data_IF_241431572071
#
_entry.id   IF_241431572071
#
_cell.length_a   1.000
_cell.length_b   1.000
_cell.length_c   1.000
_cell.angle_alpha   90.00
_cell.angle_beta   90.00
_cell.angle_gamma   90.00
#
_symmetry.space_group_name_H-M   'P 1'
#
loop_
_entity.id
_entity.type
_entity.pdbx_description
1 polymer ?
#
# COMPACT_ATOMS: atom_id res chain seq x y z
N UNK A 1 12.25 1.62 6.72
CA UNK A 1 13.26 1.86 5.67
C UNK A 1 12.98 1.22 4.23
N UNK A 2 13.62 2.11 3.27
CA UNK A 2 13.39 2.39 2.07
C UNK A 2 14.41 1.64 1.34
N UNK A 3 14.19 0.48 0.63
CA UNK A 3 15.31 -0.08 -0.47
C UNK A 3 15.27 0.49 -1.99
N UNK A 4 16.71 1.05 -2.38
CA UNK A 4 16.62 1.71 -3.50
C UNK A 4 16.64 0.90 -4.57
N UNK A 5 15.69 0.77 -5.38
CA UNK A 5 15.39 -0.27 -6.64
C UNK A 5 15.67 1.05 -7.90
N UNK A 6 16.29 1.59 -7.64
CA UNK A 6 16.75 2.40 -9.09
C UNK A 6 15.72 3.36 -9.54
N UNK A 7 14.13 2.69 -9.71
CA UNK A 7 12.80 3.94 -10.39
C UNK A 7 12.38 4.16 -9.07
N UNK A 8 12.74 4.15 -7.45
CA UNK A 8 12.05 4.58 -6.66
C UNK A 8 12.44 3.73 -5.61
N UNK A 9 11.48 3.74 -4.51
CA UNK A 9 11.69 2.65 -3.26
C UNK A 9 10.90 1.82 -3.00
N UNK A 10 11.08 0.71 -2.70
CA UNK A 10 11.09 -0.45 -1.92
C UNK A 10 10.97 -0.19 -0.52
N UNK A 11 9.31 0.00 0.42
CA UNK A 11 9.66 -0.11 1.88
C UNK A 11 9.51 -1.53 2.75
N UNK A 12 10.10 -1.38 3.56
CA UNK A 12 10.51 -2.51 4.72
C UNK A 12 9.92 -1.40 5.92
N UNK A 13 8.83 -2.51 6.96
CA UNK A 13 8.61 -2.29 7.74
C UNK A 13 9.50 -2.09 8.80
N UNK A 14 10.12 -1.58 10.39
CA UNK A 14 11.07 -2.17 11.29
C UNK A 14 9.98 -2.51 11.92
N UNK A 15 9.97 -3.67 12.65
CA UNK A 15 9.12 -3.83 13.42
C UNK A 15 9.75 -4.41 15.00
N UNK A 16 11.16 -4.37 15.03
CA UNK A 16 11.76 -4.69 16.28
C UNK A 16 13.21 -4.37 16.15
N UNK A 17 13.83 -3.75 17.07
CA UNK A 17 15.49 -3.58 17.54
C UNK A 17 15.81 -5.27 18.53
N UNK A 18 16.59 -5.89 18.23
CA UNK A 18 17.16 -7.01 18.50
C UNK A 18 18.31 -6.73 19.95
N UNK A 19 18.01 -7.54 20.86
CA UNK A 19 19.42 -7.47 21.69
C UNK A 19 20.72 -7.14 21.28
N UNK A 20 21.29 -7.82 19.60
CA UNK A 20 22.15 -7.25 19.05
C UNK A 20 22.30 -6.26 18.39
N UNK A 21 21.33 -5.47 18.72
CA UNK A 21 21.53 -3.97 17.85
C UNK A 21 20.87 -3.99 16.68
N UNK A 22 20.40 -5.50 15.71
CA UNK A 22 19.75 -5.85 14.45
C UNK A 22 18.35 -5.41 14.53
N UNK A 23 17.81 -4.78 13.37
CA UNK A 23 16.36 -4.54 12.87
C UNK A 23 15.92 -5.69 12.06
N UNK A 24 15.06 -6.12 13.18
CA UNK A 24 13.73 -6.90 12.27
C UNK A 24 12.67 -6.55 11.62
N UNK A 25 12.92 -6.82 9.93
CA UNK A 25 11.92 -5.58 9.19
C UNK A 25 10.75 -7.38 9.00
N UNK A 26 9.91 -6.44 8.59
CA UNK A 26 8.23 -7.44 8.23
C UNK A 26 8.38 -8.02 6.72
N UNK A 27 9.90 -7.86 6.17
CA UNK A 27 10.41 -8.24 4.69
C UNK A 27 11.72 -8.21 4.65
N UNK A 28 12.30 -9.29 3.53
CA UNK A 28 13.19 -9.30 3.70
C UNK A 28 14.02 -8.37 3.06
N UNK A 29 15.62 -7.39 3.82
CA UNK A 29 16.64 -6.86 3.28
C UNK A 29 17.66 -7.14 2.73
N UNK A 30 17.65 -7.43 1.02
CA UNK A 30 19.08 -8.17 0.85
C UNK A 30 20.32 -7.25 0.68
N UNK A 31 21.41 -8.28 1.43
CA UNK A 31 22.64 -7.72 1.83
C UNK A 31 23.06 -6.68 0.51
N UNK A 32 24.00 -5.77 0.74
CA UNK A 32 24.09 -4.89 -0.11
C UNK A 32 23.27 -3.71 -0.34
N UNK A 33 22.20 -3.98 -0.64
CA UNK A 33 21.15 -2.86 -0.54
C UNK A 33 21.49 -1.30 -0.02
N UNK A 34 21.44 -0.63 -0.90
CA UNK A 34 20.83 0.61 -0.68
C UNK A 34 19.78 1.49 0.15
N UNK A 35 19.94 2.00 1.06
CA UNK A 35 18.73 1.96 1.96
C UNK A 35 18.98 3.45 2.53
N UNK A 36 17.53 4.24 2.87
CA UNK A 36 17.55 5.27 3.47
C UNK A 36 16.16 4.86 4.31
N UNK A 37 16.55 6.10 5.48
CA UNK A 37 15.59 6.26 6.65
C UNK A 37 14.71 6.80 5.94
N UNK A 38 13.27 6.39 5.99
CA UNK A 38 11.68 7.58 5.61
C UNK A 38 10.73 7.51 5.91
N UNK A 39 10.10 8.21 6.71
CA UNK A 39 8.60 8.15 6.83
C UNK A 39 7.92 8.74 5.98
N UNK A 40 6.45 8.22 5.86
CA UNK A 40 5.51 9.22 5.56
C UNK A 40 4.13 9.53 6.22
N UNK A 41 3.87 10.36 5.69
CA UNK A 41 2.87 11.39 6.29
C UNK A 41 1.00 10.85 6.08
N UNK A 42 0.35 11.38 7.05
CA UNK A 42 -1.19 11.41 6.31
C UNK A 42 -1.31 11.54 5.34
N UNK A 43 -1.04 12.43 4.76
CA UNK A 43 -0.60 13.04 3.20
C UNK A 43 -0.62 12.20 2.11
N UNK A 44 1.15 11.72 2.35
CA UNK A 44 1.63 10.46 1.40
C UNK A 44 0.71 9.39 1.74
N UNK A 45 -0.36 8.97 2.49
CA UNK A 45 -0.85 7.51 2.47
C UNK A 45 -2.13 8.11 1.92
N UNK A 46 -3.07 8.91 1.82
CA UNK A 46 -3.93 9.04 1.06
C UNK A 46 -3.65 9.18 0.07
N UNK A 47 -2.82 10.22 -0.55
CA UNK A 47 -2.37 9.98 -2.27
C UNK A 47 -2.00 8.74 -2.38
N UNK A 48 -1.18 7.67 -2.02
CA UNK A 48 -1.17 6.50 -1.98
C UNK A 48 -2.80 5.54 -2.56
N UNK A 49 -3.59 5.67 -1.74
CA UNK A 49 -4.77 5.04 -1.90
C UNK A 49 -5.82 5.83 -2.83
N UNK A 50 -5.45 7.24 -3.40
CA UNK A 50 -6.32 7.57 -4.34
C UNK A 50 -5.51 7.34 -5.84
N UNK A 51 -4.49 7.07 -5.57
CA UNK A 51 -3.87 6.27 -6.83
C UNK A 51 -3.43 5.15 -7.29
N UNK A 52 -3.85 4.42 -6.30
CA UNK A 52 -4.19 2.99 -6.41
C UNK A 52 -5.55 2.51 -6.89
N UNK A 53 -6.29 3.91 -6.27
CA UNK A 53 -7.86 3.86 -6.85
C UNK A 53 -7.91 3.77 -8.17
N UNK A 54 -7.37 5.13 -8.66
CA UNK A 54 -7.51 5.72 -10.18
C UNK A 54 -6.74 4.94 -11.11
N UNK A 55 -5.42 4.26 -10.69
CA UNK A 55 -5.20 2.48 -11.40
C UNK A 55 -5.97 1.62 -11.87
N UNK A 56 -6.91 1.69 -10.73
CA UNK A 56 -7.63 0.18 -10.88
C UNK A 56 -9.18 0.71 -11.92
N UNK A 57 -9.37 1.87 -11.83
CA UNK A 57 -10.73 2.53 -12.55
C UNK A 57 -9.98 2.17 -13.57
N UNK A 58 -8.31 3.22 -14.33
CA UNK A 58 -8.20 3.11 -15.25
C UNK A 58 -7.64 2.04 -16.04
N UNK A 59 -7.58 0.79 -15.26
CA UNK A 59 -7.85 -0.43 -15.37
C UNK A 59 -9.12 -1.44 -16.14
N UNK A 60 -10.20 -0.67 -15.77
CA UNK A 60 -11.28 -1.01 -16.22
C UNK A 60 -11.72 -0.65 -17.73
N UNK A 61 -10.86 0.57 -18.01
CA UNK A 61 -10.71 0.70 -19.41
C UNK A 61 -12.93 1.29 -19.68
N UNK A 62 -13.41 0.68 -20.56
CA UNK A 62 -14.86 1.46 -20.59
C UNK A 62 -15.92 0.59 -19.94
N UNK A 63 -15.69 -0.51 -18.77
CA UNK A 63 -16.76 -1.34 -17.92
C UNK A 63 -17.35 -0.94 -17.02
N UNK A 64 -18.11 -0.25 -16.13
CA UNK A 64 -18.69 0.24 -15.09
C UNK A 64 -18.13 -0.43 -14.16
N UNK A 65 -17.87 0.41 -13.17
CA UNK A 65 -17.44 -0.62 -11.35
C UNK A 65 -18.21 -0.80 -10.63
N UNK A 66 -18.71 -2.46 -10.41
CA UNK A 66 -19.79 -2.96 -9.63
C UNK A 66 -19.24 -3.13 -7.84
N UNK A 67 -17.95 -3.55 -7.64
CA UNK A 67 -17.71 -3.69 -6.29
C UNK A 67 -16.06 -3.25 -6.67
N UNK A 68 -15.50 -3.43 -5.01
CA UNK A 68 -14.19 -3.13 -5.15
C UNK A 68 -13.98 -3.79 -3.79
N UNK A 69 -12.69 -4.42 -3.88
CA UNK A 69 -11.38 -4.60 -2.74
C UNK A 69 -10.76 -3.49 -2.26
N UNK A 70 -10.41 -3.37 -1.14
CA UNK A 70 -8.98 -2.26 -0.65
C UNK A 70 -8.60 -3.29 0.76
N UNK A 71 -7.46 -2.99 0.08
CA UNK A 71 -6.38 -3.54 1.43
C UNK A 71 -5.13 -2.83 1.63
N UNK A 72 -4.90 -2.45 2.86
CA UNK A 72 -4.03 -1.37 3.39
C UNK A 72 -3.08 -2.20 4.33
N UNK A 73 -1.58 -1.87 4.28
CA UNK A 73 -0.73 -2.10 4.69
C UNK A 73 -1.22 -1.98 6.64
N UNK A 74 -1.49 -2.85 7.68
CA UNK A 74 -1.39 -2.56 9.07
C UNK A 74 -0.73 -1.85 9.44
N UNK A 75 0.92 -1.74 8.98
CA UNK A 75 2.08 -0.46 9.58
C UNK A 75 1.34 0.67 9.10
N UNK A 76 0.41 1.12 7.82
CA UNK A 76 0.09 2.53 7.75
C UNK A 76 -0.87 2.59 8.79
N UNK A 77 -2.17 1.63 9.03
CA UNK A 77 -3.29 1.75 10.30
C UNK A 77 -2.53 2.25 11.54
N UNK A 78 -1.40 1.17 11.97
CA UNK A 78 -0.90 1.38 13.35
C UNK A 78 -0.12 3.02 13.70
N UNK A 79 0.49 3.26 12.51
CA UNK A 79 1.23 4.58 12.40
C UNK A 79 -0.02 5.98 12.55
N UNK A 80 -1.06 6.14 11.85
CA UNK A 80 -2.17 6.99 11.79
C UNK A 80 -3.47 7.06 12.66
N UNK A 81 -3.60 5.80 13.24
CA UNK A 81 -4.66 5.71 14.46
C UNK A 81 -5.88 5.74 14.07
N UNK A 82 -6.26 6.58 14.78
CA UNK A 82 -8.21 7.17 13.79
C UNK A 82 -8.02 7.30 12.60
N UNK A 83 -6.95 8.40 12.02
CA UNK A 83 -7.12 8.51 10.31
C UNK A 83 -7.01 7.68 9.23
N UNK A 84 -6.75 6.74 9.92
CA UNK A 84 -6.97 5.98 8.55
C UNK A 84 -8.46 5.84 7.46
N UNK A 85 -9.22 6.82 8.42
CA UNK A 85 -10.82 6.65 8.01
C UNK A 85 -10.60 7.76 6.99
N UNK A 86 -9.61 8.71 6.94
CA UNK A 86 -9.17 9.54 5.63
C UNK A 86 -8.66 8.81 4.39
N UNK A 87 -7.94 8.00 4.44
CA UNK A 87 -7.76 6.72 3.33
C UNK A 87 -9.16 6.00 2.53
N UNK A 88 -9.98 5.51 3.68
CA UNK A 88 -11.03 4.87 3.32
C UNK A 88 -12.23 6.11 2.51
N UNK A 89 -11.95 7.22 3.30
CA UNK A 89 -12.31 8.08 2.52
C UNK A 89 -12.88 8.49 1.14
N UNK A 90 -11.24 8.77 0.80
CA UNK A 90 -10.27 9.01 -0.17
C UNK A 90 -10.49 7.57 -1.62
N UNK A 91 -10.53 6.90 -1.12
CA UNK A 91 -11.18 5.29 -2.46
C UNK A 91 -12.58 5.58 -2.39
N UNK A 92 -13.50 5.93 -1.26
CA UNK A 92 -14.70 5.44 -1.46
C UNK A 92 -15.56 6.93 -2.51
N UNK A 93 -14.75 7.84 -1.78
CA UNK A 93 -14.91 9.31 -2.88
C UNK A 93 -14.81 9.39 -4.26
N UNK A 94 -13.88 8.74 -4.89
CA UNK A 94 -13.38 7.92 -5.99
C UNK A 94 -14.32 7.03 -6.49
N UNK A 95 -14.78 5.77 -5.82
CA UNK A 95 -15.40 4.51 -6.34
C UNK A 95 -16.47 5.18 -6.82
N UNK A 96 -16.97 5.99 -5.86
CA UNK A 96 -18.63 6.27 -5.93
C UNK A 96 -19.59 5.67 -4.88
N UNK A 97 -20.60 5.00 -5.54
CA UNK A 97 -21.88 4.00 -4.43
C UNK A 97 -21.38 2.63 -5.08
N UNK A 98 -20.36 2.29 -5.13
CA UNK A 98 -20.53 0.76 -5.11
C UNK A 98 -19.93 -0.46 -4.08
N UNK A 99 -19.81 -1.19 -4.00
CA UNK A 99 -19.70 -2.13 -2.85
C UNK A 99 -18.67 -2.12 -2.74
N UNK A 100 -17.97 -2.05 -1.40
CA UNK A 100 -16.44 -1.78 -1.29
C UNK A 100 -16.01 -2.62 0.27
N UNK A 101 -15.61 -3.62 -0.17
CA UNK A 101 -15.06 -4.63 1.01
C UNK A 101 -13.43 -4.60 1.23
N UNK A 102 -13.09 -5.35 2.23
CA UNK A 102 -11.12 -5.14 2.59
C UNK A 102 -10.94 -5.48 4.38
N UNK A 103 -9.88 -5.27 4.59
CA UNK A 103 -9.01 -5.16 5.40
C UNK A 103 -7.70 -4.88 5.59
N UNK A 104 -7.32 -4.86 6.76
CA UNK A 104 -5.68 -4.19 7.15
C UNK A 104 -5.20 -5.25 6.94
N UNK A 105 -3.88 -5.59 6.05
CA UNK A 105 -2.72 -7.09 5.64
C UNK A 105 -1.68 -6.37 6.29
N UNK A 106 -1.06 -7.21 6.80
CA UNK A 106 0.64 -7.77 7.14
C UNK A 106 1.38 -7.48 6.01
N UNK A 107 1.31 -6.20 5.01
CA UNK A 107 2.06 -6.42 3.80
C UNK A 107 0.91 -6.79 3.00
N UNK A 108 1.31 -6.50 1.24
CA UNK A 108 0.06 -6.94 0.62
C UNK A 108 1.40 -7.72 -0.42
N UNK A 109 0.62 -9.04 -1.28
CA UNK A 109 0.90 -9.57 -2.45
C UNK A 109 0.35 -9.16 -3.55
N UNK A 110 0.53 -8.09 -4.73
CA UNK A 110 -0.27 -7.59 -5.64
C UNK A 110 0.61 -7.60 -6.93
N UNK A 111 0.27 -7.92 -7.75
CA UNK A 111 1.21 -7.78 -9.15
C UNK A 111 -0.22 -6.98 -10.30
N UNK A 112 0.66 -6.10 -10.32
CA UNK A 112 -0.54 -5.04 -10.81
C UNK A 112 0.66 -5.20 -12.81
N UNK A 113 -0.63 -5.19 -13.75
CA UNK A 113 0.75 -4.98 -15.16
C UNK A 113 1.54 -3.97 -15.30
N UNK A 114 2.65 -4.29 -15.10
CA UNK A 114 4.28 -3.66 -15.52
C UNK A 114 4.51 -3.84 -13.85
N UNK A 115 4.21 -4.29 -13.26
CA UNK A 115 4.72 -4.44 -11.59
C UNK A 115 5.39 -5.97 -11.84
N UNK A 116 6.87 -5.44 -11.57
CA UNK A 116 7.52 -7.17 -11.53
C UNK A 116 7.82 -7.46 -10.22
N UNK A 117 7.42 -7.45 -9.05
CA UNK A 117 7.82 -7.74 -7.77
C UNK A 117 6.31 -7.53 -7.21
N UNK A 118 6.13 -8.54 -6.05
CA UNK A 118 5.39 -8.89 -5.71
C UNK A 118 4.72 -8.38 -3.80
N UNK A 119 5.92 -8.43 -3.10
CA UNK A 119 5.26 -8.19 -1.95
C UNK A 119 5.57 -6.90 -1.18
N UNK A 120 4.79 -5.83 -1.09
CA UNK A 120 4.63 -4.85 -0.72
C UNK A 120 4.42 -4.36 0.95
N UNK A 121 5.01 -3.30 1.60
CA UNK A 121 4.60 -2.62 2.97
C UNK A 121 4.16 -1.38 2.60
N UNK A 122 3.37 -0.49 3.01
CA UNK A 122 3.27 0.47 3.47
C UNK A 122 2.51 0.80 1.74
N UNK A 123 1.64 0.01 1.60
CA UNK A 123 1.25 0.19 0.05
C UNK A 123 -0.59 -0.05 0.39
N UNK A 124 -1.40 0.67 -0.37
CA UNK A 124 -2.65 0.73 -0.79
C UNK A 124 -2.77 -0.03 -1.93
N UNK A 125 -3.61 -1.49 -1.77
CA UNK A 125 -4.23 -2.21 -3.05
C UNK A 125 -5.76 -2.12 -3.17
N UNK A 126 -5.80 -1.45 -4.67
CA UNK A 126 -7.28 -1.81 -4.73
C UNK A 126 -7.60 -2.59 -6.29
N UNK A 127 -8.51 -3.65 -6.25
CA UNK A 127 -9.25 -4.04 -7.03
C UNK A 127 -10.62 -4.19 -7.10
N UNK A 128 -10.81 -3.36 -8.68
CA UNK A 128 -12.35 -3.37 -8.96
C UNK A 128 -12.47 -4.39 -10.44
N UNK A 129 -13.71 -4.38 -9.49
CA UNK A 129 -14.73 -5.82 -10.75
C UNK A 129 -15.66 -4.57 -11.03
N UNK A 130 -15.74 -5.71 -12.26
CA UNK A 130 -16.57 -4.50 -13.62
C UNK A 130 -18.16 -5.36 -13.06
N UNK A 131 -19.42 -4.60 -14.38
CA UNK A 131 -20.42 -5.29 -13.76
C UNK A 131 -19.92 -6.92 -15.01
#
# INVERSE_FOLDING_TARGET
LGIDVGAGHRLRVPLAVQDDGSVLCASEVPVGSLVRIMRSSEHSAIDAAEKATEAALQGLRSHTPKAALFFDCVATRLRLGDQFGFELGAVKDRLGDIDLAGCNTHGQIARASGQFDGFHNCTAVVCIFPE
#
